data_IF_195344289364
#
_entry.id   IF_195344289364
#
_cell.length_a   1.000
_cell.length_b   1.000
_cell.length_c   1.000
_cell.angle_alpha   90.00
_cell.angle_beta   90.00
_cell.angle_gamma   90.00
#
_symmetry.space_group_name_H-M   'P 1'
#
loop_
_entity.id
_entity.type
_entity.pdbx_description
1 polymer ?
#
# COMPACT_ATOMS: atom_id res chain seq x y z
N UNK A 1 7.40 9.83 3.48
CA UNK A 1 7.52 10.06 4.91
C UNK A 1 7.77 9.15 5.76
N UNK A 2 8.05 9.98 6.66
CA UNK A 2 8.51 9.33 7.96
C UNK A 2 7.90 8.04 8.49
N UNK A 3 9.07 7.18 9.28
CA UNK A 3 8.69 6.63 10.07
C UNK A 3 7.60 6.38 10.95
N UNK A 4 7.81 7.77 11.86
CA UNK A 4 6.86 8.23 12.35
C UNK A 4 5.16 8.83 12.10
N UNK A 5 5.08 9.38 11.07
CA UNK A 5 3.99 9.53 10.23
C UNK A 5 3.46 8.22 9.63
N UNK A 6 4.24 7.36 9.14
CA UNK A 6 3.74 5.98 8.61
C UNK A 6 3.04 5.39 10.22
N UNK A 7 3.84 5.13 10.88
CA UNK A 7 3.43 4.66 12.59
C UNK A 7 2.10 5.26 13.00
N UNK A 8 1.90 6.13 12.84
CA UNK A 8 0.61 7.25 13.44
C UNK A 8 -0.22 7.00 12.36
N UNK A 9 -0.11 6.84 11.24
CA UNK A 9 -1.07 6.83 10.23
C UNK A 9 -2.16 5.40 10.09
N UNK A 10 -1.29 4.47 10.70
CA UNK A 10 -1.51 2.75 10.39
C UNK A 10 -2.17 2.33 11.80
N UNK A 11 -1.45 3.34 12.94
CA UNK A 11 -1.48 3.09 14.36
C UNK A 11 -0.54 1.94 14.99
N UNK A 12 0.63 1.81 14.23
CA UNK A 12 1.43 0.77 13.93
C UNK A 12 2.37 0.84 14.96
N UNK A 13 3.43 -0.01 15.83
CA UNK A 13 4.22 0.01 16.75
C UNK A 13 5.66 -0.16 16.02
N UNK A 14 6.35 0.81 16.53
CA UNK A 14 7.89 0.99 15.89
C UNK A 14 8.74 -0.35 16.80
N UNK A 15 9.52 -1.24 16.15
CA UNK A 15 10.17 -2.09 16.43
C UNK A 15 11.64 -2.33 15.66
N UNK A 16 12.58 -1.91 16.87
CA UNK A 16 14.04 -2.04 16.11
C UNK A 16 14.09 -0.84 14.67
N UNK A 17 13.52 -0.10 15.13
CA UNK A 17 13.34 1.10 13.84
C UNK A 17 13.57 2.34 14.41
N UNK A 18 14.39 3.67 13.89
CA UNK A 18 14.22 4.83 14.07
C UNK A 18 13.26 5.43 13.52
N UNK A 19 12.57 6.22 14.22
CA UNK A 19 11.01 6.70 13.96
C UNK A 19 11.43 7.79 12.85
N UNK A 20 12.89 8.25 12.10
CA UNK A 20 13.05 10.07 11.86
C UNK A 20 13.38 9.28 10.54
N UNK A 21 13.89 7.67 10.22
CA UNK A 21 13.86 7.05 8.74
C UNK A 21 12.67 7.43 7.69
N UNK A 22 13.14 7.67 6.59
CA UNK A 22 11.96 8.46 5.33
C UNK A 22 12.53 6.82 4.48
N UNK A 23 10.96 6.23 4.15
CA UNK A 23 10.96 5.90 3.25
C UNK A 23 10.72 6.74 1.73
N UNK A 24 12.26 6.39 1.27
CA UNK A 24 12.40 7.32 -0.07
C UNK A 24 11.82 6.20 -1.48
N UNK A 25 11.38 5.28 -1.51
CA UNK A 25 11.29 4.18 -2.54
C UNK A 25 9.56 4.02 -2.69
N UNK A 26 9.22 2.76 -2.90
CA UNK A 26 7.65 2.39 -2.84
C UNK A 26 7.38 1.46 -1.66
N UNK A 27 6.04 1.39 -1.79
CA UNK A 27 5.28 0.71 -1.02
C UNK A 27 4.87 -0.98 -1.84
N UNK A 28 5.80 -1.96 -0.92
CA UNK A 28 5.51 -2.79 -1.93
C UNK A 28 5.04 -4.18 -1.10
N UNK A 29 4.37 -5.02 -1.73
CA UNK A 29 4.35 -6.62 -0.80
C UNK A 29 4.75 -7.89 -1.64
N UNK A 30 5.37 -7.68 -2.70
CA UNK A 30 6.37 -8.58 -3.78
C UNK A 30 7.75 -8.63 -2.99
N UNK A 31 8.33 -9.43 -2.07
CA UNK A 31 9.55 -9.42 -2.16
C UNK A 31 10.55 -9.34 -2.74
N UNK A 32 10.44 -9.92 -4.02
CA UNK A 32 11.31 -9.71 -5.51
C UNK A 32 11.15 -8.36 -5.81
N UNK A 33 10.53 -7.58 -6.03
CA UNK A 33 10.32 -5.97 -6.29
C UNK A 33 10.58 -5.33 -5.44
N UNK A 34 11.58 -5.67 -4.02
CA UNK A 34 11.94 -4.66 -3.34
C UNK A 34 12.88 -3.88 -3.54
N UNK A 35 13.51 -2.89 -3.72
CA UNK A 35 14.47 -2.05 -4.22
C UNK A 35 14.87 -1.24 -3.04
N UNK A 36 15.98 -0.55 -3.27
CA UNK A 36 16.44 0.75 -1.79
C UNK A 36 15.73 1.60 -1.67
N UNK A 37 15.22 1.54 -0.42
CA UNK A 37 14.22 2.55 0.07
C UNK A 37 13.22 2.59 -0.20
N UNK A 38 12.72 1.01 -0.48
CA UNK A 38 11.22 0.89 -0.56
C UNK A 38 10.51 0.22 1.11
N UNK A 39 9.12 0.50 1.44
CA UNK A 39 8.45 -0.17 2.23
C UNK A 39 8.04 -1.89 2.15
N UNK A 40 8.84 -2.75 3.11
CA UNK A 40 7.54 -3.28 2.52
C UNK A 40 6.49 -3.93 3.17
N UNK A 41 5.80 -5.05 2.87
CA UNK A 41 4.73 -5.05 3.79
C UNK A 41 3.79 -6.73 3.88
N UNK A 42 4.22 -7.15 4.56
CA UNK A 42 4.10 -8.57 4.47
C UNK A 42 2.95 -9.30 5.30
N UNK A 43 2.29 -9.63 4.03
CA UNK A 43 0.81 -9.77 3.83
C UNK A 43 0.89 -11.69 3.52
N UNK A 44 -0.17 -12.33 4.64
CA UNK A 44 -0.36 -13.36 4.28
C UNK A 44 -1.27 -14.10 3.17
N UNK A 45 -0.74 -14.69 2.04
CA UNK A 45 -1.41 -15.13 1.17
C UNK A 45 -1.66 -16.83 1.67
N UNK A 46 -2.83 -16.90 0.73
CA UNK A 46 -3.29 -18.35 1.05
C UNK A 46 -2.33 -19.70 0.78
N UNK A 47 -1.48 -19.74 0.31
CA UNK A 47 -0.05 -20.17 0.01
C UNK A 47 0.99 -19.59 0.26
N UNK A 48 1.01 -18.86 1.01
CA UNK A 48 2.55 -18.50 1.69
C UNK A 48 2.17 -17.04 2.12
N UNK A 49 2.93 -16.84 3.42
CA UNK A 49 2.89 -15.82 4.48
C UNK A 49 3.97 -14.99 4.12
N UNK A 50 3.56 -13.72 3.35
CA UNK A 50 5.11 -12.87 3.31
C UNK A 50 6.12 -12.49 4.57
N UNK A 51 5.31 -12.70 5.67
CA UNK A 51 6.83 -12.40 6.85
C UNK A 51 7.75 -13.40 6.95
N UNK A 52 7.74 -14.54 6.08
CA UNK A 52 9.00 -14.86 5.57
C UNK A 52 10.13 -15.00 5.20
N UNK A 53 9.62 -13.29 4.27
CA UNK A 53 10.28 -12.84 3.16
C UNK A 53 10.61 -11.34 4.08
N UNK A 54 10.36 -11.18 5.14
CA UNK A 54 10.79 -9.82 5.71
C UNK A 54 12.18 -9.40 5.80
N UNK A 55 12.98 -10.56 6.03
CA UNK A 55 14.78 -10.96 6.66
C UNK A 55 15.02 -10.57 5.17
N UNK A 56 14.68 -11.23 4.08
CA UNK A 56 15.21 -10.79 3.00
C UNK A 56 14.71 -9.75 1.87
N UNK A 57 13.65 -8.69 2.28
CA UNK A 57 13.25 -7.73 1.83
C UNK A 57 14.05 -6.80 2.79
N UNK A 58 14.75 -6.60 3.28
CA UNK A 58 15.86 -5.67 4.34
C UNK A 58 17.14 -5.74 3.71
N UNK A 59 17.92 -7.08 3.21
CA UNK A 59 18.54 -7.33 2.57
C UNK A 59 18.88 -6.89 1.05
N UNK A 60 17.44 -6.94 0.52
CA UNK A 60 17.35 -5.95 -0.49
C UNK A 60 17.09 -4.40 -0.65
N UNK A 61 16.94 -4.18 0.23
CA UNK A 61 17.38 -2.63 0.31
C UNK A 61 16.19 -2.28 0.81
N UNK A 62 14.95 -2.67 1.67
CA UNK A 62 13.92 -2.17 2.04
C UNK A 62 14.29 -1.44 3.32
N UNK A 63 13.75 -0.23 3.88
CA UNK A 63 13.83 0.20 5.28
C UNK A 63 13.25 -0.18 6.29
N UNK A 64 12.49 -0.83 5.95
CA UNK A 64 11.68 -1.35 6.95
C UNK A 64 10.60 -2.58 6.66
N UNK A 65 9.53 -3.09 7.78
CA UNK A 65 8.32 -4.17 6.89
C UNK A 65 7.26 -3.48 8.03
N UNK A 66 6.10 -3.48 7.45
CA UNK A 66 5.32 -3.79 7.62
C UNK A 66 4.87 -5.02 8.05
N UNK A 67 3.93 -5.80 9.50
CA UNK A 67 4.44 -6.75 9.72
C UNK A 67 3.00 -7.19 10.99
N UNK A 68 2.73 -8.24 10.84
CA UNK A 68 1.47 -8.64 12.41
C UNK A 68 1.94 -9.07 13.25
N UNK A 69 3.33 -9.53 12.97
CA UNK A 69 4.18 -10.13 14.45
C UNK A 69 5.61 -9.15 14.60
N UNK A 70 6.11 -9.36 15.38
CA UNK A 70 7.12 -9.05 15.58
C UNK A 70 8.24 -10.25 15.34
N UNK A 71 9.57 -9.63 13.94
CA UNK A 71 10.20 -10.57 13.50
C UNK A 71 11.59 -9.99 13.84
N UNK A 72 12.48 -10.99 14.68
CA UNK A 72 13.81 -10.67 15.29
C UNK A 72 14.63 -10.18 14.43
N UNK A 73 15.35 -8.82 14.77
CA UNK A 73 16.59 -7.91 14.35
C UNK A 73 15.71 -7.49 12.99
N UNK A 74 14.65 -7.36 12.49
CA UNK A 74 14.07 -6.74 11.33
C UNK A 74 13.60 -5.35 11.95
N UNK A 75 13.64 -4.39 11.01
CA UNK A 75 13.06 -3.14 11.47
C UNK A 75 11.98 -2.93 11.21
N UNK A 76 10.92 -2.87 11.68
CA UNK A 76 9.26 -3.49 11.33
C UNK A 76 8.09 -2.40 12.46
N UNK A 77 7.17 -2.23 11.48
CA UNK A 77 6.36 -1.95 12.10
C UNK A 77 5.31 -2.70 12.44
N UNK A 78 4.83 -3.05 13.19
CA UNK A 78 3.72 -3.99 13.68
C UNK A 78 2.63 -3.48 14.05
N UNK A 79 1.59 -3.93 13.15
CA UNK A 79 0.46 -3.73 13.23
C UNK A 79 -0.51 -4.83 13.55
N UNK A 80 -1.92 -4.50 14.70
CA UNK A 80 -2.41 -5.56 15.18
C UNK A 80 -4.08 -5.36 14.67
N UNK A 81 -5.40 -5.88 14.99
CA UNK A 81 -6.04 -5.46 14.81
C UNK A 81 -7.06 -5.15 16.15
N UNK A 82 -6.14 -4.39 17.34
CA UNK A 82 -6.77 -4.68 17.91
C UNK A 82 -8.02 -5.16 19.04
N UNK A 83 -8.86 -4.57 19.83
CA UNK A 83 -10.14 -5.05 20.20
C UNK A 83 -11.30 -5.62 19.26
N UNK A 84 -10.82 -6.11 18.06
CA UNK A 84 -11.81 -6.32 16.89
C UNK A 84 -12.60 -8.28 16.80
N UNK A 85 -13.41 -8.06 17.37
CA UNK A 85 -13.80 -9.82 17.40
C UNK A 85 -14.66 -10.28 16.38
N UNK A 86 -14.59 -10.12 14.99
CA UNK A 86 -15.38 -10.67 13.98
C UNK A 86 -14.33 -11.57 13.05
N UNK A 87 -14.76 -12.48 13.18
CA UNK A 87 -14.65 -13.98 12.36
C UNK A 87 -14.11 -13.46 10.54
N UNK A 88 -13.77 -12.47 10.67
CA UNK A 88 -13.53 -12.39 9.12
C UNK A 88 -12.78 -11.00 8.86
N UNK A 89 -11.54 -12.24 8.86
CA UNK A 89 -10.40 -12.27 7.85
C UNK A 89 -9.77 -10.54 7.64
N UNK A 90 -9.96 -9.91 8.77
CA UNK A 90 -8.73 -8.38 8.03
C UNK A 90 -7.41 -8.56 8.74
N UNK A 91 -6.61 -9.13 7.59
CA UNK A 91 -5.42 -9.16 8.56
C UNK A 91 -4.65 -7.89 8.43
N UNK A 92 -4.39 -7.37 9.79
CA UNK A 92 -3.38 -6.16 10.12
C UNK A 92 -3.15 -5.58 9.05
N UNK A 93 -1.78 -6.03 8.44
CA UNK A 93 -1.54 -5.62 7.07
C UNK A 93 -1.97 -5.00 6.42
N UNK A 94 -3.41 -5.70 5.59
CA UNK A 94 -3.97 -5.62 4.50
C UNK A 94 -4.97 -4.13 5.08
N UNK A 95 -5.54 -4.29 6.63
CA UNK A 95 -5.79 -3.24 7.30
C UNK A 95 -4.92 -1.40 7.14
N UNK A 96 -3.68 -2.01 7.07
CA UNK A 96 -2.49 -1.28 7.20
C UNK A 96 -2.60 -0.40 6.21
N UNK A 97 -1.96 -1.24 5.24
CA UNK A 97 -2.28 -0.76 3.70
C UNK A 97 -3.22 0.29 3.24
N UNK A 98 -4.39 -0.17 3.47
CA UNK A 98 -5.93 0.45 2.89
C UNK A 98 -5.53 2.18 3.99
N UNK A 99 -5.15 1.88 5.46
CA UNK A 99 -5.17 3.22 5.99
C UNK A 99 -3.81 4.04 5.65
N UNK A 100 -2.72 3.42 5.14
CA UNK A 100 -1.64 4.12 4.77
C UNK A 100 -2.14 5.03 2.99
N UNK A 101 -2.51 3.65 2.79
CA UNK A 101 -3.17 4.88 1.08
C UNK A 101 -4.18 5.79 1.63
N UNK A 102 -5.09 5.48 2.72
CA UNK A 102 -6.09 7.18 2.93
C UNK A 102 -4.84 8.12 3.65
N UNK A 103 -3.82 7.70 3.93
CA UNK A 103 -3.19 8.99 4.63
C UNK A 103 -2.78 9.31 3.75
N UNK A 104 -1.74 9.07 2.34
CA UNK A 104 -1.23 9.65 1.35
C UNK A 104 -2.17 10.64 0.50
N UNK A 105 -3.45 10.02 0.24
CA UNK A 105 -4.37 10.68 -0.03
C UNK A 105 -4.47 11.82 0.72
N UNK A 106 -4.41 12.11 2.09
CA UNK A 106 -4.73 13.54 2.58
C UNK A 106 -3.18 14.31 2.48
N UNK A 107 -2.38 13.89 1.96
CA UNK A 107 -1.19 14.98 1.88
C UNK A 107 -1.17 15.03 -0.28
N UNK A 108 -2.08 14.89 -0.76
CA UNK A 108 -2.42 14.82 -1.94
C UNK A 108 -3.57 15.33 -2.42
N UNK A 109 -3.79 16.36 -1.56
CA UNK A 109 -5.80 17.12 -2.19
C UNK A 109 -5.72 17.21 -3.49
N UNK A 110 -4.41 17.96 -4.45
CA UNK A 110 -4.80 18.20 -5.49
C UNK A 110 -4.86 17.33 -6.85
N UNK A 111 -5.13 16.11 -6.50
CA UNK A 111 -5.10 15.01 -7.42
C UNK A 111 -6.73 14.52 -7.62
N UNK A 112 -7.16 14.77 -8.99
CA UNK A 112 -8.24 14.35 -9.30
C UNK A 112 -8.40 12.41 -9.17
N UNK A 113 -9.71 12.39 -8.23
CA UNK A 113 -9.71 11.23 -8.02
C UNK A 113 -11.07 10.47 -8.83
N UNK A 114 -11.17 9.30 -9.24
CA UNK A 114 -12.13 8.59 -10.25
C UNK A 114 -12.17 7.90 -10.02
N UNK A 115 -13.35 7.08 -10.00
CA UNK A 115 -13.84 5.67 -9.43
C UNK A 115 -14.52 5.09 -10.17
N UNK A 116 -14.26 4.14 -10.78
CA UNK A 116 -15.38 2.66 -11.75
C UNK A 116 -15.80 1.97 -11.24
N UNK A 117 -16.94 1.63 -11.20
CA UNK A 117 -18.02 0.85 -10.34
C UNK A 117 -18.77 0.71 -11.58
N UNK A 118 -19.19 -0.46 -11.41
CA UNK A 118 -20.51 -1.39 -12.45
C UNK A 118 -20.49 -3.05 -12.39
N UNK A 119 -21.82 -3.45 -12.86
CA UNK A 119 -21.27 -5.03 -13.08
C UNK A 119 -20.40 -5.43 -14.44
N UNK A 120 -20.37 -4.27 -15.46
CA UNK A 120 -19.93 -4.92 -16.71
C UNK A 120 -19.37 -3.58 -17.56
N UNK A 121 -17.93 -3.58 -17.73
CA UNK A 121 -17.88 -2.36 -18.75
C UNK A 121 -16.37 -1.56 -18.00
N UNK A 122 -15.98 -1.81 -16.46
CA UNK A 122 -15.52 -1.06 -15.76
C UNK A 122 -13.81 -0.97 -16.18
N UNK A 123 -13.30 -2.31 -16.43
CA UNK A 123 -11.81 -2.61 -16.91
C UNK A 123 -11.52 -1.35 -18.92
N UNK A 124 -12.65 -1.54 -19.29
CA UNK A 124 -12.74 -0.73 -20.68
C UNK A 124 -12.92 0.92 -20.33
N UNK A 125 -14.11 1.13 -19.20
CA UNK A 125 -14.47 2.91 -18.80
C UNK A 125 -12.56 3.05 -18.03
N UNK A 126 -12.39 2.07 -17.54
CA UNK A 126 -11.26 2.51 -16.82
C UNK A 126 -9.73 2.69 -17.57
N UNK A 127 -9.22 1.99 -18.35
CA UNK A 127 -8.34 1.98 -19.39
C UNK A 127 -8.70 3.41 -20.43
N UNK A 128 -9.98 3.23 -20.69
CA UNK A 128 -10.01 5.33 -21.44
C UNK A 128 -10.16 6.13 -21.16
N UNK A 129 -10.08 6.12 -19.29
CA UNK A 129 -10.49 7.31 -18.45
C UNK A 129 -8.62 7.62 -18.05
N UNK A 130 -7.92 6.66 -18.01
CA UNK A 130 -6.59 6.25 -17.71
C UNK A 130 -5.85 7.40 -18.91
N UNK A 131 -6.57 6.66 -20.53
CA UNK A 131 -5.78 7.56 -21.76
C UNK A 131 -5.99 8.60 -21.20
N UNK A 132 -7.67 9.49 -21.60
CA UNK A 132 -8.06 11.02 -20.88
C UNK A 132 -6.64 11.59 -19.81
N UNK A 133 -7.03 10.63 -18.82
CA UNK A 133 -6.22 11.51 -17.43
C UNK A 133 -5.00 11.79 -18.53
N UNK A 134 -4.11 11.32 -18.88
CA UNK A 134 -3.12 11.44 -19.59
C UNK A 134 -2.65 12.75 -20.70
N UNK A 135 -4.21 13.12 -20.47
CA UNK A 135 -3.81 14.39 -21.74
C UNK A 135 -3.96 15.58 -20.59
N UNK A 136 -4.41 15.13 -19.11
CA UNK A 136 -4.48 16.70 -18.15
C UNK A 136 -2.75 16.73 -17.66
N UNK A 137 -2.31 15.17 -17.55
CA UNK A 137 -1.24 15.04 -16.83
C UNK A 137 -0.44 13.77 -16.07
N UNK A 138 0.31 13.52 -15.31
CA UNK A 138 0.56 11.94 -14.76
C UNK A 138 -0.60 11.61 -13.96
N UNK A 139 -0.86 10.30 -14.77
CA UNK A 139 -2.35 9.90 -13.95
C UNK A 139 -1.67 8.22 -13.82
N UNK A 140 -2.10 8.14 -12.69
CA UNK A 140 -2.15 6.53 -11.94
C UNK A 140 -3.67 5.71 -12.21
N UNK A 141 -3.38 4.56 -12.44
CA UNK A 141 -4.36 3.76 -12.69
C UNK A 141 -3.76 2.28 -12.69
N UNK A 142 -4.97 1.36 -12.10
CA UNK A 142 -4.89 -0.44 -11.62
C UNK A 142 -4.25 -0.89 -13.05
N UNK A 143 -3.02 -1.74 -13.07
CA UNK A 143 -3.42 -2.60 -14.23
C UNK A 143 -3.70 -3.95 -13.96
N UNK A 144 -4.22 -4.27 -15.20
CA UNK A 144 -5.31 -4.94 -15.17
C UNK A 144 -6.79 -4.94 -14.00
N UNK A 145 -6.97 -5.76 -12.86
CA UNK A 145 -8.33 -5.58 -12.27
C UNK A 145 -7.92 -5.78 -10.76
N UNK A 146 -7.04 -5.00 -10.58
CA UNK A 146 -6.26 -4.71 -9.40
C UNK A 146 -7.97 -3.77 -8.49
N UNK A 147 -8.81 -4.97 -7.73
CA UNK A 147 -9.68 -3.73 -7.52
C UNK A 147 -10.69 -4.65 -6.60
N UNK A 148 -9.31 -5.23 -6.12
CA UNK A 148 -9.51 -5.88 -4.42
C UNK A 148 -8.95 -4.89 -3.27
N UNK A 149 -8.93 -5.49 -1.92
CA UNK A 149 -8.79 -4.64 -0.92
C UNK A 149 -7.08 -4.50 -0.68
N UNK A 150 -6.23 -5.09 -1.44
CA UNK A 150 -4.59 -5.24 -1.64
C UNK A 150 -4.01 -3.96 -3.02
N UNK A 151 -4.98 -4.66 -3.90
CA UNK A 151 -4.49 -3.88 -5.54
C UNK A 151 -5.23 -2.32 -5.16
N UNK A 152 -6.30 -2.00 -4.39
CA UNK A 152 -7.01 -0.51 -4.96
C UNK A 152 -5.77 0.46 -4.05
N UNK A 153 -5.29 -0.20 -2.68
CA UNK A 153 -4.27 0.30 -1.86
C UNK A 153 -2.78 0.41 -2.34
N UNK A 154 -2.83 -0.31 -3.46
CA UNK A 154 -1.41 -0.35 -3.66
C UNK A 154 -1.49 0.44 -4.69
N UNK A 155 -2.38 0.80 -5.69
CA UNK A 155 -2.94 1.62 -6.34
C UNK A 155 -2.67 2.88 -6.42
N UNK A 156 -3.43 3.70 -4.95
CA UNK A 156 -2.97 4.55 -4.38
C UNK A 156 -1.81 5.19 -4.03
N UNK A 157 -1.12 4.07 -3.75
CA UNK A 157 0.33 4.10 -2.87
C UNK A 157 1.59 4.32 -4.53
N UNK A 158 1.34 4.07 -5.58
CA UNK A 158 1.99 4.38 -6.46
C UNK A 158 1.86 5.86 -7.01
N UNK A 159 0.60 6.51 -6.31
CA UNK A 159 0.78 8.34 -6.57
C UNK A 159 2.35 9.04 -5.69
N UNK A 160 2.60 10.17 -6.66
CA UNK A 160 3.36 11.17 -5.65
C UNK A 160 2.82 12.59 -5.68
N UNK A 161 3.83 13.63 -5.77
CA UNK A 161 3.52 14.96 -5.85
C UNK A 161 3.05 15.20 -7.31
N UNK A 162 3.49 14.52 -8.39
CA UNK A 162 3.19 14.79 -9.51
C UNK A 162 2.01 14.43 -10.11
N UNK A 163 1.47 13.53 -9.79
CA UNK A 163 0.58 12.95 -9.78
C UNK A 163 -1.28 14.12 -9.89
N UNK A 164 -1.39 13.61 -11.19
CA UNK A 164 -2.61 14.77 -11.48
C UNK A 164 -3.58 13.99 -11.56
N UNK A 165 -4.04 13.03 -11.91
CA UNK A 165 -5.30 11.59 -12.18
C UNK A 165 -5.20 10.68 -11.52
N UNK A 166 -5.49 10.03 -10.98
CA UNK A 166 -5.58 9.01 -9.78
C UNK A 166 -7.14 8.08 -10.40
N UNK A 167 -7.06 6.85 -11.48
CA UNK A 167 -8.36 6.23 -11.50
C UNK A 167 -8.14 4.94 -10.83
N UNK A 168 -9.38 4.49 -10.02
CA UNK A 168 -9.24 3.83 -9.51
C UNK A 168 -10.86 2.53 -9.94
N UNK A 169 -10.81 0.98 -9.85
CA UNK A 169 -12.01 0.33 -9.73
C UNK A 169 -12.00 -0.26 -9.02
N UNK A 170 -13.45 -0.04 -8.72
CA UNK A 170 -14.11 -1.51 -7.38
C UNK A 170 -14.82 -2.02 -7.78
N UNK A 171 -14.97 -3.15 -7.33
CA UNK A 171 -15.88 -4.19 -6.90
C UNK A 171 -16.73 -4.08 -5.88
N UNK A 172 -18.05 -4.43 -6.19
CA UNK A 172 -19.39 -4.12 -5.52
C UNK A 172 -18.98 -5.02 -4.55
#
# INVERSE_FOLDING_TARGET
MTMEEIARAISGELKNLDSNIKVTGKVVIDSRKVNKGDLFVAIKGENVDGHSFCAAAIKQGAVAVIASKEIPGVPSLIVSNGNMTSQEVDQPTVIALGKLASYLLTKLPNIWKVAVTGSSGKTTTKDLLADLGKLIGPTVAPTGSFNNEIGLPQTVLECDENTKVLILEKLF
#
